data_IF_146500419190
#
_entry.id   IF_146500419190
#
_cell.length_a   1.000
_cell.length_b   1.000
_cell.length_c   1.000
_cell.angle_alpha   90.00
_cell.angle_beta   90.00
_cell.angle_gamma   90.00
#
_symmetry.space_group_name_H-M   'P 1'
#
loop_
_entity.id
_entity.type
_entity.pdbx_description
1 polymer ?
#
# COMPACT_ATOMS: atom_id res chain seq x y z
N UNK A 1 -13.49 20.69 52.45
CA UNK A 1 -14.34 21.23 51.21
C UNK A 1 -12.93 21.26 50.57
N UNK A 2 -13.32 20.45 49.30
CA UNK A 2 -12.11 20.82 48.31
C UNK A 2 -12.23 21.61 47.21
N UNK A 3 -10.57 22.59 46.74
CA UNK A 3 -10.27 23.78 45.98
C UNK A 3 -9.48 23.18 45.11
N UNK A 4 -9.20 23.76 43.70
CA UNK A 4 -8.85 22.67 42.97
C UNK A 4 -7.41 23.00 42.84
N UNK A 5 -6.02 22.31 42.42
CA UNK A 5 -5.08 22.79 41.90
C UNK A 5 -5.05 23.33 40.69
N UNK A 6 -3.94 23.96 40.09
CA UNK A 6 -3.96 24.39 38.25
C UNK A 6 -3.91 23.26 37.68
N UNK A 7 -4.71 23.30 36.87
CA UNK A 7 -4.91 22.69 35.44
C UNK A 7 -3.52 23.32 34.52
N UNK A 8 -2.40 22.20 34.37
CA UNK A 8 -1.33 21.59 33.43
C UNK A 8 -1.88 21.93 32.00
N UNK A 9 -1.37 23.25 31.78
CA UNK A 9 -1.45 22.82 29.89
C UNK A 9 -0.96 21.79 29.44
N UNK A 10 -2.20 20.63 28.90
CA UNK A 10 -1.46 19.61 27.91
C UNK A 10 -1.28 20.01 26.61
N UNK A 11 0.47 20.57 26.23
CA UNK A 11 0.79 20.77 25.54
C UNK A 11 0.74 19.10 24.38
N UNK A 12 -0.22 19.90 23.21
CA UNK A 12 -0.41 18.88 22.24
C UNK A 12 0.69 18.68 21.11
N UNK A 13 1.86 17.49 21.69
CA UNK A 13 2.87 17.28 20.73
C UNK A 13 1.90 16.54 19.81
N UNK A 14 1.99 17.19 18.85
CA UNK A 14 1.35 16.19 17.41
C UNK A 14 2.48 14.68 17.48
N UNK A 15 1.52 13.21 17.96
CA UNK A 15 2.18 12.18 17.83
C UNK A 15 2.26 11.87 16.55
N UNK A 16 2.93 12.15 15.54
CA UNK A 16 3.05 11.45 14.27
C UNK A 16 3.48 9.71 14.21
N UNK A 17 2.26 9.57 14.18
CA UNK A 17 1.72 8.16 14.50
C UNK A 17 2.94 7.03 13.39
N UNK A 18 3.59 6.92 14.22
CA UNK A 18 4.97 5.90 13.63
C UNK A 18 4.40 4.79 13.13
N UNK A 19 4.27 4.57 11.96
CA UNK A 19 3.72 3.42 11.87
C UNK A 19 4.63 2.33 11.91
N UNK A 20 4.56 1.78 12.90
CA UNK A 20 5.27 0.45 13.46
C UNK A 20 5.63 -0.57 12.79
N UNK A 21 7.13 -0.35 12.04
CA UNK A 21 7.54 -1.25 11.05
C UNK A 21 7.73 -2.24 11.65
N UNK A 22 6.28 -3.61 11.51
CA UNK A 22 6.29 -4.64 11.62
C UNK A 22 7.47 -5.22 10.92
N UNK A 23 8.73 -5.63 11.38
CA UNK A 23 10.04 -6.43 11.06
C UNK A 23 9.58 -7.38 10.67
N UNK A 24 9.00 -7.37 9.18
CA UNK A 24 8.68 -8.68 8.28
C UNK A 24 9.83 -9.06 8.08
N UNK A 25 10.04 -10.25 8.99
CA UNK A 25 11.00 -11.86 8.79
C UNK A 25 10.85 -12.62 8.07
N UNK A 26 9.46 -12.53 7.58
CA UNK A 26 8.25 -13.32 6.65
C UNK A 26 8.09 -12.44 5.79
N UNK A 27 8.18 -12.59 4.75
CA UNK A 27 7.23 -11.96 3.03
C UNK A 27 6.26 -10.86 3.76
N UNK A 28 6.19 -9.99 3.58
CA UNK A 28 5.20 -8.88 3.28
C UNK A 28 3.89 -8.95 2.37
N UNK A 29 2.83 -9.06 2.11
CA UNK A 29 1.71 -9.06 1.21
C UNK A 29 0.79 -8.28 2.19
N UNK A 30 0.65 -7.30 0.77
CA UNK A 30 -0.06 -6.27 0.49
C UNK A 30 -1.25 -6.31 -0.62
N UNK A 31 -2.59 -6.22 -0.03
CA UNK A 31 -3.47 -6.74 -1.14
C UNK A 31 -4.57 -5.91 -1.15
N UNK A 32 -4.68 -5.47 -2.62
CA UNK A 32 -5.57 -4.41 -2.67
C UNK A 32 -6.85 -4.19 -3.60
N UNK A 33 -7.87 -4.27 -3.39
CA UNK A 33 -8.64 -4.64 -4.23
C UNK A 33 -9.63 -3.36 -4.96
N UNK A 34 -9.87 -3.30 -6.09
CA UNK A 34 -10.69 -2.04 -6.84
C UNK A 34 -11.99 -2.90 -7.65
N UNK A 35 -12.47 -1.80 -8.10
CA UNK A 35 -13.79 -1.47 -9.14
C UNK A 35 -14.01 -0.38 -10.02
N UNK A 36 -15.10 -0.25 -10.32
CA UNK A 36 -15.32 1.37 -10.77
C UNK A 36 -14.59 2.51 -10.36
N UNK A 37 -13.67 3.45 -10.69
CA UNK A 37 -13.22 4.53 -10.27
C UNK A 37 -11.99 4.25 -9.90
N UNK A 38 -11.39 3.22 -9.54
CA UNK A 38 -10.43 2.60 -9.14
C UNK A 38 -9.08 2.96 -9.57
N UNK A 39 -8.74 2.85 -11.18
CA UNK A 39 -7.70 2.95 -11.57
C UNK A 39 -6.83 4.06 -11.54
N UNK A 40 -7.20 5.12 -11.41
CA UNK A 40 -6.60 6.00 -10.71
C UNK A 40 -6.03 6.51 -9.25
N UNK A 41 -6.66 6.04 -8.90
CA UNK A 41 -6.29 5.64 -7.16
C UNK A 41 -5.22 4.71 -7.33
N UNK A 42 -5.59 3.59 -8.36
CA UNK A 42 -4.14 2.60 -8.24
C UNK A 42 -2.97 3.20 -8.80
N UNK A 43 -2.94 4.00 -10.00
CA UNK A 43 -1.64 4.80 -10.41
C UNK A 43 -1.12 5.80 -9.84
N UNK A 44 -1.82 6.68 -8.68
CA UNK A 44 -1.42 6.63 -7.84
C UNK A 44 -0.50 6.69 -6.75
N UNK A 45 -1.20 5.55 -6.13
CA UNK A 45 -0.63 4.66 -5.17
C UNK A 45 1.02 3.91 -5.73
N UNK A 46 0.46 2.75 -7.06
CA UNK A 46 1.85 2.76 -7.49
C UNK A 46 3.27 3.45 -7.84
N UNK A 47 3.06 4.69 -8.08
CA UNK A 47 3.49 5.74 -8.45
C UNK A 47 4.02 6.38 -7.33
N UNK A 48 3.88 6.11 -6.13
CA UNK A 48 3.93 7.54 -4.81
C UNK A 48 4.85 5.96 -3.77
N UNK A 49 4.82 4.83 -4.21
CA UNK A 49 5.18 3.98 -3.12
C UNK A 49 6.43 3.70 -3.60
N UNK A 50 7.80 3.52 -2.60
CA UNK A 50 9.13 3.20 -2.84
C UNK A 50 9.46 1.92 -3.35
N UNK A 51 10.38 1.57 -4.45
CA UNK A 51 10.42 0.74 -4.81
C UNK A 51 11.43 -0.68 -3.81
N UNK A 52 11.80 -0.18 -2.98
CA UNK A 52 12.24 -0.47 -1.93
C UNK A 52 11.82 -1.20 -0.31
N UNK A 53 10.14 -1.14 -0.64
CA UNK A 53 8.91 -1.35 0.09
C UNK A 53 9.57 -3.07 0.58
N UNK A 54 9.79 -3.40 1.79
CA UNK A 54 9.77 -4.55 1.92
C UNK A 54 8.59 -5.89 1.49
N UNK A 55 7.81 -5.45 0.86
CA UNK A 55 6.56 -6.52 0.57
C UNK A 55 6.37 -6.60 -0.50
N UNK A 56 5.22 -7.17 -1.00
CA UNK A 56 4.73 -7.55 -2.44
C UNK A 56 3.30 -7.05 -2.31
N UNK A 57 2.73 -6.70 -3.78
CA UNK A 57 1.57 -5.78 -4.17
C UNK A 57 0.94 -6.95 -4.83
N UNK A 58 -0.17 -7.28 -4.74
CA UNK A 58 -1.18 -8.13 -5.46
C UNK A 58 -2.55 -7.09 -5.39
N UNK A 59 -2.72 -6.45 -6.45
CA UNK A 59 -3.49 -6.05 -7.00
C UNK A 59 -4.73 -6.75 -7.42
N UNK A 60 -6.58 -6.22 -6.93
CA UNK A 60 -7.42 -7.14 -7.80
C UNK A 60 -8.27 -5.86 -8.40
N UNK A 61 -7.96 -5.66 -9.72
CA UNK A 61 -9.40 -4.78 -10.11
C UNK A 61 -10.34 -5.18 -10.60
N UNK A 62 -11.37 -5.52 -10.85
CA UNK A 62 -12.76 -5.83 -11.39
C UNK A 62 -12.66 -5.16 -13.06
N UNK A 63 -12.51 -6.09 -13.67
CA UNK A 63 -11.97 -5.31 -15.25
C UNK A 63 -13.11 -6.32 -16.13
N UNK A 64 -13.18 -6.73 -17.41
CA UNK A 64 -13.79 -7.82 -18.29
C UNK A 64 -12.84 -8.73 -18.79
N UNK A 65 -13.38 -9.17 -19.80
CA UNK A 65 -12.95 -10.43 -20.40
C UNK A 65 -11.22 -10.11 -20.19
N UNK A 66 -10.76 -8.92 -21.38
CA UNK A 66 -9.32 -8.37 -21.24
C UNK A 66 -9.18 -7.52 -20.21
N UNK A 67 -7.98 -7.15 -20.34
CA UNK A 67 -7.22 -6.38 -19.42
C UNK A 67 -5.97 -6.35 -19.48
N UNK A 68 -5.85 -4.67 -19.04
CA UNK A 68 -4.38 -4.15 -20.47
C UNK A 68 -3.65 -3.61 -18.52
N UNK A 69 -4.13 -3.78 -17.53
CA UNK A 69 -3.84 -3.66 -16.17
C UNK A 69 -2.44 -3.21 -16.21
N UNK A 70 -1.87 -4.75 -16.17
CA UNK A 70 -0.45 -4.81 -16.20
C UNK A 70 0.39 -3.76 -16.89
N UNK A 71 -0.57 -3.74 -17.92
CA UNK A 71 0.86 -2.19 -18.87
C UNK A 71 0.50 -0.94 -18.44
N UNK A 72 -1.08 -0.29 -17.93
CA UNK A 72 -1.40 0.13 -17.35
C UNK A 72 -0.58 0.86 -16.18
N UNK A 73 -0.77 0.23 -15.19
CA UNK A 73 0.09 0.32 -14.13
C UNK A 73 1.54 0.29 -14.29
N UNK A 74 2.29 -0.76 -15.12
CA UNK A 74 3.21 -0.57 -15.43
C UNK A 74 3.94 0.74 -15.97
N UNK A 75 3.25 1.09 -16.55
CA UNK A 75 4.00 2.90 -16.98
C UNK A 75 3.98 4.06 -15.70
N UNK A 76 2.99 3.30 -14.84
CA UNK A 76 3.15 4.32 -13.90
C UNK A 76 3.98 4.17 -12.78
N UNK A 77 4.58 2.51 -12.36
CA UNK A 77 4.94 2.58 -11.38
C UNK A 77 6.49 2.19 -11.44
N UNK A 78 7.16 2.83 -9.82
CA UNK A 78 8.37 2.62 -10.07
C UNK A 78 9.14 1.07 -9.89
N UNK A 79 8.18 0.30 -9.57
CA UNK A 79 8.15 -1.13 -9.24
C UNK A 79 8.11 -2.26 -10.87
N UNK A 80 8.72 -3.70 -10.83
CA UNK A 80 8.01 -4.42 -11.62
C UNK A 80 6.80 -4.55 -11.65
N UNK A 81 5.79 -4.45 -12.36
CA UNK A 81 4.37 -5.21 -12.67
C UNK A 81 4.39 -6.29 -13.57
N UNK A 82 3.78 -7.01 -13.23
CA UNK A 82 3.74 -8.41 -14.06
C UNK A 82 1.75 -9.18 -13.87
N UNK A 83 1.44 -9.42 -14.68
CA UNK A 83 0.05 -10.50 -14.65
C UNK A 83 -0.02 -11.33 -13.42
N UNK A 84 -0.71 -11.61 -12.95
CA UNK A 84 -0.14 -13.12 -11.91
C UNK A 84 -0.84 -14.05 -13.31
N UNK A 85 -0.07 -15.07 -12.75
CA UNK A 85 -0.53 -16.59 -13.24
C UNK A 85 -0.05 -17.45 -12.26
N UNK A 86 -0.70 -19.03 -12.33
CA UNK A 86 -1.25 -19.44 -11.51
C UNK A 86 0.19 -20.31 -11.23
N UNK A 87 0.90 -20.68 -10.04
CA UNK A 87 2.25 -20.64 -9.53
C UNK A 87 3.26 -19.60 -9.62
N UNK A 88 3.13 -18.77 -10.29
CA UNK A 88 4.37 -17.56 -9.93
C UNK A 88 4.49 -17.06 -8.34
N UNK A 89 5.86 -17.20 -8.27
CA UNK A 89 6.23 -16.76 -6.54
C UNK A 89 5.92 -15.55 -6.67
N UNK A 90 5.13 -15.20 -5.13
CA UNK A 90 5.15 -14.11 -4.93
C UNK A 90 6.74 -13.49 -4.11
N UNK A 91 7.26 -12.47 -4.61
CA UNK A 91 8.38 -11.22 -4.32
C UNK A 91 8.23 -10.22 -3.78
N UNK A 92 8.78 -10.08 -2.88
CA UNK A 92 8.97 -8.14 -2.08
C UNK A 92 9.40 -7.42 -3.57
N UNK A 93 8.94 -6.32 -3.38
CA UNK A 93 9.78 -4.89 -4.44
C UNK A 93 8.58 -5.47 -5.94
N UNK A 94 7.41 -6.20 -6.07
CA UNK A 94 7.22 -6.89 -7.45
C UNK A 94 5.43 -6.32 -6.96
N UNK A 95 4.53 -6.20 -7.83
CA UNK A 95 3.39 -5.36 -8.33
C UNK A 95 2.79 -7.23 -9.50
N UNK A 96 1.77 -7.19 -8.52
CA UNK A 96 0.96 -8.26 -9.30
C UNK A 96 -0.71 -8.16 -9.52
N UNK A 97 -0.75 -8.33 -10.60
CA UNK A 97 -1.92 -8.01 -10.79
C UNK A 97 -2.75 -8.79 -11.77
#
# INVERSE_FOLDING_TARGET
MATAAPRSESEHAGQSEKVRAYGCENRCIVAIGASAGGLDALKRLVRDISPDIPAALLIVQHVGLTSYLGDILGRAANMPVANAASGTKVKNGHIFV
#
